data_IF_750208805738
#
_entry.id   IF_750208805738
#
_cell.length_a   1.000
_cell.length_b   1.000
_cell.length_c   1.000
_cell.angle_alpha   90.00
_cell.angle_beta   90.00
_cell.angle_gamma   90.00
#
_symmetry.space_group_name_H-M   'P 1'
#
loop_
_entity.id
_entity.type
_entity.pdbx_description
1 polymer ?
#
# COMPACT_ATOMS: atom_id res chain seq x y z
N UNK A 1 -4.67 -8.09 1.69
CA UNK A 1 -3.88 -8.23 1.21
C UNK A 1 -2.31 -7.38 1.91
N UNK A 2 -1.60 -7.37 1.26
CA UNK A 2 -0.68 -6.77 1.13
C UNK A 2 -0.29 -5.31 0.32
N UNK A 3 -0.63 -4.41 0.21
CA UNK A 3 -0.59 -3.21 -0.45
C UNK A 3 0.22 -1.90 -0.42
N UNK A 4 1.15 -1.71 -1.48
CA UNK A 4 2.19 -1.02 -1.65
C UNK A 4 1.95 0.28 -2.06
N UNK A 5 1.89 1.56 -1.28
CA UNK A 5 1.59 2.90 -1.17
C UNK A 5 2.68 3.76 -1.85
N UNK A 6 2.83 4.41 -3.10
CA UNK A 6 3.61 5.45 -3.38
C UNK A 6 2.88 6.81 -2.36
N UNK A 7 3.86 7.96 -2.03
CA UNK A 7 3.52 8.58 -1.28
C UNK A 7 3.64 9.88 -2.12
N UNK A 8 4.58 10.65 -2.58
CA UNK A 8 4.73 11.78 -3.44
C UNK A 8 3.42 11.67 -4.61
N UNK A 9 2.52 12.78 -4.87
CA UNK A 9 1.58 12.55 -5.85
C UNK A 9 0.50 11.26 -5.93
N UNK A 10 0.41 10.32 -5.05
CA UNK A 10 -0.58 9.52 -4.25
C UNK A 10 -1.41 9.62 -3.31
N UNK A 11 -0.41 10.11 -2.42
CA UNK A 11 -1.10 10.23 -0.92
C UNK A 11 -1.45 11.53 -0.91
N UNK A 12 -0.49 13.11 -0.81
CA UNK A 12 -0.44 14.05 -1.23
C UNK A 12 -0.50 14.64 -2.52
N UNK A 13 -0.52 16.32 -2.57
CA UNK A 13 -0.63 17.13 -4.04
C UNK A 13 0.45 17.62 -4.08
N UNK A 14 1.39 18.01 -3.16
CA UNK A 14 2.21 18.47 -3.01
C UNK A 14 3.36 18.68 -4.25
N UNK A 15 3.93 19.76 -4.18
CA UNK A 15 5.65 19.41 -4.75
C UNK A 15 6.63 19.66 -4.21
N UNK A 16 7.65 18.30 -4.69
CA UNK A 16 8.91 17.83 -3.94
C UNK A 16 9.57 19.18 -4.11
N UNK A 17 10.38 19.29 -2.87
CA UNK A 17 10.20 18.13 -1.83
C UNK A 17 9.10 18.69 -0.73
N UNK A 18 8.15 19.62 -0.85
CA UNK A 18 7.57 19.72 0.06
C UNK A 18 6.39 18.61 0.15
N UNK A 19 5.28 18.62 0.95
CA UNK A 19 4.00 17.52 0.80
C UNK A 19 2.65 18.61 1.62
N UNK A 20 2.23 18.40 0.37
CA UNK A 20 0.82 18.96 0.47
C UNK A 20 -0.31 18.85 0.99
N UNK A 21 -1.63 18.78 0.68
CA UNK A 21 -2.32 18.30 0.95
C UNK A 21 -2.38 17.01 1.02
N UNK A 22 -3.75 15.62 1.80
CA UNK A 22 -4.03 14.67 1.43
C UNK A 22 -5.11 14.69 0.28
N UNK A 23 -4.42 13.95 -0.98
CA UNK A 23 -5.51 13.53 -1.86
C UNK A 23 -6.95 13.48 -1.90
N UNK A 24 -7.95 13.51 -2.40
CA UNK A 24 -9.52 13.52 -1.99
C UNK A 24 -9.45 12.19 -1.74
N UNK A 25 -10.06 11.77 -0.13
CA UNK A 25 -10.42 10.15 -0.10
C UNK A 25 -8.99 9.41 0.63
N UNK A 26 -7.96 10.01 0.50
CA UNK A 26 -6.71 8.92 0.46
C UNK A 26 -6.48 8.78 2.06
N UNK A 27 -6.77 9.33 2.81
CA UNK A 27 -6.45 9.46 4.10
C UNK A 27 -8.18 7.77 4.64
N UNK A 28 -9.00 8.20 4.30
CA UNK A 28 -9.96 7.45 4.64
C UNK A 28 -10.18 6.03 3.69
N UNK A 29 -9.74 5.92 2.55
CA UNK A 29 -9.64 4.32 2.40
C UNK A 29 -8.25 3.89 2.53
N UNK A 30 -7.19 4.41 3.27
CA UNK A 30 -6.14 3.61 3.45
C UNK A 30 -6.32 3.07 4.81
N UNK A 31 -6.74 3.92 5.52
CA UNK A 31 -7.60 3.51 7.00
C UNK A 31 -8.51 2.23 7.09
N UNK A 32 -9.14 2.64 6.36
CA UNK A 32 -10.57 1.65 6.25
C UNK A 32 -9.85 0.03 5.61
N UNK A 33 -8.85 0.60 4.41
CA UNK A 33 -7.97 -0.86 4.08
C UNK A 33 -7.71 -1.13 5.18
N UNK A 34 -6.84 -0.96 6.00
CA UNK A 34 -5.63 -1.16 6.98
C UNK A 34 -6.69 -1.69 7.86
N UNK A 35 -8.04 -0.97 8.75
CA UNK A 35 -8.89 -1.74 9.41
C UNK A 35 -9.68 -3.04 9.32
N UNK A 36 -9.78 -3.01 7.71
CA UNK A 36 -10.32 -4.19 7.02
C UNK A 36 -9.53 -5.72 7.17
N UNK A 37 -8.10 -5.33 7.86
CA UNK A 37 -7.17 -6.30 7.75
C UNK A 37 -5.95 -6.06 6.63
N UNK A 38 -6.19 -5.54 5.71
CA UNK A 38 -5.06 -5.10 4.58
C UNK A 38 -3.86 -4.51 4.95
N UNK A 39 -2.37 -5.04 4.71
CA UNK A 39 -1.39 -4.40 5.12
C UNK A 39 -0.74 -3.12 4.20
N UNK A 40 -0.17 -2.60 4.81
CA UNK A 40 0.04 -1.50 4.33
C UNK A 40 1.20 -0.97 4.05
N UNK A 41 2.08 -0.78 2.92
CA UNK A 41 3.87 -0.59 3.31
C UNK A 41 3.64 0.87 2.45
N UNK A 42 4.63 1.77 2.59
CA UNK A 42 4.68 3.13 1.71
C UNK A 42 5.86 3.12 1.62
N UNK A 43 6.05 2.96 -0.01
CA UNK A 43 6.76 2.25 -1.12
C UNK A 43 7.04 3.76 -1.82
N UNK A 44 7.95 4.29 -1.36
CA UNK A 44 8.97 6.04 -1.86
C UNK A 44 10.35 5.90 -2.14
N UNK A 45 11.00 6.83 -3.03
CA UNK A 45 12.20 7.23 -2.84
C UNK A 45 12.39 8.42 -2.11
N UNK A 46 11.70 8.61 -1.06
CA UNK A 46 11.95 9.13 0.00
C UNK A 46 13.30 8.50 0.80
N UNK A 47 14.24 9.30 1.47
CA UNK A 47 15.35 8.84 1.94
C UNK A 47 15.96 9.76 3.18
N UNK A 48 16.45 9.56 4.24
CA UNK A 48 17.19 10.74 4.79
C UNK A 48 16.03 11.49 5.52
N UNK A 49 16.03 12.44 5.93
CA UNK A 49 15.42 13.64 6.28
C UNK A 49 14.08 13.86 5.53
N UNK A 50 13.90 13.44 4.97
CA UNK A 50 12.91 13.34 3.52
C UNK A 50 11.84 12.43 3.66
N UNK A 51 12.59 11.46 4.05
CA UNK A 51 11.74 10.21 5.13
C UNK A 51 11.31 10.40 6.18
N UNK A 52 11.93 10.80 7.17
CA UNK A 52 11.58 11.55 8.16
C UNK A 52 10.21 12.25 8.32
N UNK A 53 10.43 13.77 7.22
CA UNK A 53 9.25 14.21 7.33
C UNK A 53 8.22 13.75 6.68
N UNK A 54 8.05 12.90 6.24
CA UNK A 54 7.19 11.93 5.33
C UNK A 54 6.33 10.67 6.56
N UNK A 55 6.83 10.64 7.03
CA UNK A 55 6.68 9.76 8.28
C UNK A 55 5.93 10.70 9.44
N UNK A 56 6.29 11.52 9.67
CA UNK A 56 5.96 13.01 10.91
C UNK A 56 4.73 13.21 9.76
N UNK A 57 4.40 13.94 8.94
CA UNK A 57 3.19 14.14 8.26
C UNK A 57 2.11 12.73 8.20
N UNK A 58 2.88 11.77 7.69
CA UNK A 58 1.23 10.84 7.73
C UNK A 58 1.22 10.59 8.90
N UNK A 59 1.45 10.77 9.98
CA UNK A 59 0.98 10.40 11.94
C UNK A 59 0.81 12.17 12.23
N UNK A 60 0.66 13.13 11.70
CA UNK A 60 0.12 14.15 12.19
C UNK A 60 -1.55 14.28 11.28
N UNK A 61 -1.73 13.68 9.80
CA UNK A 61 -2.41 13.63 9.19
C UNK A 61 -3.49 12.47 9.70
N UNK A 62 -3.25 11.12 10.31
CA UNK A 62 -3.71 10.16 10.75
C UNK A 62 -3.83 9.24 10.04
N UNK A 63 -3.05 9.26 8.75
CA UNK A 63 -2.87 7.95 8.11
C UNK A 63 -2.39 6.85 8.72
N UNK A 64 -3.11 5.87 8.84
CA UNK A 64 -2.39 4.73 9.05
C UNK A 64 -1.63 3.95 7.96
N UNK A 65 -0.43 3.59 8.80
CA UNK A 65 0.57 2.19 7.47
C UNK A 65 1.34 1.25 8.99
N UNK A 66 2.02 0.31 7.92
CA UNK A 66 2.57 -1.17 8.95
C UNK A 66 4.25 -0.26 8.50
N UNK A 67 4.76 -0.03 7.47
CA UNK A 67 6.05 0.32 6.99
C UNK A 67 6.75 1.25 6.29
N UNK A 68 7.52 1.37 6.28
CA UNK A 68 8.15 2.42 4.83
C UNK A 68 9.16 1.59 4.75
N UNK A 69 9.01 1.25 2.97
CA UNK A 69 10.11 0.38 2.21
C UNK A 69 10.87 -0.83 2.70
N UNK A 70 9.77 -1.42 3.23
CA UNK A 70 10.54 -2.54 3.41
C UNK A 70 8.89 -3.64 3.63
N UNK A 71 9.71 -4.90 3.20
CA UNK A 71 8.87 -6.05 3.37
C UNK A 71 8.10 -6.24 4.71
N UNK A 72 6.81 -6.74 4.39
CA UNK A 72 6.24 -8.11 5.71
C UNK A 72 6.99 -8.94 6.04
N UNK A 73 7.68 -8.77 6.96
CA UNK A 73 8.50 -10.06 7.83
C UNK A 73 8.42 -11.68 7.39
N UNK A 74 7.12 -11.84 7.23
CA UNK A 74 7.11 -13.39 6.55
C UNK A 74 6.96 -13.50 5.30
N UNK A 75 6.98 -12.56 4.33
CA UNK A 75 7.52 -12.97 2.66
C UNK A 75 8.99 -12.99 2.63
N UNK A 76 9.86 -12.00 3.44
CA UNK A 76 11.54 -12.17 3.60
C UNK A 76 11.27 -14.37 4.18
N UNK A 77 11.15 -14.47 4.67
CA UNK A 77 10.98 -15.78 5.44
C UNK A 77 10.58 -16.66 4.76
N UNK A 78 9.30 -16.30 3.79
CA UNK A 78 8.91 -17.90 3.25
C UNK A 78 9.79 -17.62 1.78
N UNK A 79 10.16 -16.48 1.02
CA UNK A 79 11.25 -16.61 0.11
C UNK A 79 12.60 -16.68 0.19
N UNK A 80 12.59 -16.65 1.23
CA UNK A 80 14.42 -16.60 1.45
C UNK A 80 15.11 -15.68 1.30
N UNK A 81 14.44 -14.24 0.49
CA UNK A 81 15.13 -13.26 -0.22
C UNK A 81 15.00 -11.89 0.40
N UNK A 82 15.33 -11.09 1.00
CA UNK A 82 15.27 -9.45 0.88
C UNK A 82 15.20 -8.71 -0.28
N UNK A 83 14.25 -8.89 -1.68
CA UNK A 83 14.35 -8.11 -2.67
C UNK A 83 14.45 -7.00 -2.39
N UNK A 84 15.05 -5.81 -3.20
CA UNK A 84 14.78 -4.40 -3.40
C UNK A 84 13.58 -4.19 -3.03
N UNK A 85 12.52 -4.34 -4.31
CA UNK A 85 11.50 -4.18 -4.13
C UNK A 85 10.69 -5.14 -3.87
N UNK A 86 9.75 -4.25 -2.90
CA UNK A 86 8.76 -4.92 -1.99
C UNK A 86 8.02 -5.94 -2.40
N UNK A 87 7.31 -7.25 -1.67
CA UNK A 87 6.37 -7.90 -2.35
C UNK A 87 4.94 -7.07 -2.06
N UNK A 88 4.52 -6.89 -2.94
CA UNK A 88 2.30 -6.80 -2.62
C UNK A 88 2.17 -7.39 -3.72
N UNK A 89 0.35 -7.36 -3.22
CA UNK A 89 -0.40 -7.79 -4.20
C UNK A 89 -0.80 -6.73 -4.70
N UNK A 90 -0.74 -5.70 -4.66
CA UNK A 90 -0.54 -4.46 -5.42
C UNK A 90 -0.36 -3.55 -4.96
N UNK A 91 0.43 -2.79 -6.14
CA UNK A 91 1.20 -1.04 -6.31
C UNK A 91 0.21 -0.31 -6.38
N UNK A 92 0.04 0.74 -6.00
CA UNK A 92 -0.25 2.28 -5.89
C UNK A 92 0.38 3.18 -5.87
N UNK A 93 0.37 3.68 -7.22
CA UNK A 93 1.44 5.12 -7.63
C UNK A 93 0.79 5.76 -8.72
N UNK A 94 1.17 7.02 -8.78
CA UNK A 94 0.50 8.16 -9.85
C UNK A 94 1.27 7.63 -11.00
N UNK A 95 2.30 6.84 -10.98
CA UNK A 95 3.24 7.36 -11.96
C UNK A 95 3.19 5.86 -12.67
N UNK A 96 2.35 5.04 -12.76
CA UNK A 96 2.12 4.11 -13.26
C UNK A 96 1.14 4.48 -14.83
N UNK A 97 2.03 3.46 -16.16
CA UNK A 97 1.34 3.59 -17.44
C UNK A 97 -0.43 3.47 -17.47
N UNK A 98 -0.75 4.76 -18.01
CA UNK A 98 -2.41 4.94 -17.67
C UNK A 98 -2.88 5.92 -16.34
N UNK A 99 -2.04 6.28 -15.78
CA UNK A 99 -2.25 6.60 -14.44
C UNK A 99 -2.93 6.24 -13.23
N UNK A 100 -3.47 7.04 -12.55
CA UNK A 100 -3.78 6.04 -11.05
C UNK A 100 -5.39 6.56 -11.04
N UNK A 101 -6.18 5.67 -10.71
CA UNK A 101 -7.25 5.81 -10.28
C UNK A 101 -7.88 6.46 -8.71
N UNK A 102 -8.89 7.41 -8.97
CA UNK A 102 -9.87 7.90 -7.64
C UNK A 102 -9.46 6.71 -6.19
N UNK A 103 -9.07 7.12 -5.27
CA UNK A 103 -8.95 6.58 -4.04
C UNK A 103 -10.12 5.33 -3.88
N UNK A 104 -11.41 5.98 -4.15
CA UNK A 104 -12.27 4.97 -3.78
C UNK A 104 -12.75 4.27 -4.49
N UNK A 105 -12.27 4.06 -6.06
CA UNK A 105 -11.63 3.17 -7.01
C UNK A 105 -10.97 1.75 -6.70
N UNK A 106 -9.44 2.70 -6.44
CA UNK A 106 -8.63 1.96 -5.72
C UNK A 106 -8.71 0.87 -4.73
N UNK A 107 -10.21 1.29 -3.46
CA UNK A 107 -10.39 1.05 -2.08
C UNK A 107 -11.38 0.12 -2.57
N UNK A 108 -12.55 0.16 -3.69
CA UNK A 108 -13.51 -0.85 -4.31
C UNK A 108 -12.45 -2.02 -5.15
N UNK A 109 -11.63 -1.63 -6.39
CA UNK A 109 -10.92 -2.69 -6.79
C UNK A 109 -9.87 -3.44 -5.36
N UNK A 110 -9.58 -3.27 -4.49
CA UNK A 110 -8.62 -4.04 -3.51
C UNK A 110 -9.53 -4.87 -2.92
N UNK A 111 -10.71 -4.58 -2.45
CA UNK A 111 -11.54 -5.66 -1.00
C UNK A 111 -12.87 -6.32 -2.96
N UNK A 112 -12.11 -6.27 -4.32
CA UNK A 112 -12.97 -7.18 -5.01
C UNK A 112 -11.39 -7.94 -5.16
N UNK A 113 -10.50 -7.81 -5.58
CA UNK A 113 -8.96 -8.37 -5.47
C UNK A 113 -8.91 -9.25 -4.66
N UNK A 114 -9.13 -9.04 -3.31
CA UNK A 114 -8.85 -10.08 -2.06
C UNK A 114 -10.05 -11.05 -1.79
N UNK A 115 -11.25 -10.50 -2.62
CA UNK A 115 -12.29 -11.35 -2.50
C UNK A 115 -12.36 -12.86 -3.21
N UNK A 116 -11.17 -12.25 -4.52
CA UNK A 116 -11.60 -13.21 -5.75
C UNK A 116 -9.83 -13.99 -5.12
N UNK A 117 -9.07 -13.48 -4.26
CA UNK A 117 -7.62 -13.71 -4.04
C UNK A 117 -8.01 -15.15 -2.94
N UNK A 118 -8.96 -14.83 -2.26
CA UNK A 118 -9.77 -15.43 -0.86
C UNK A 118 -10.07 -16.66 -1.47
N UNK A 119 -11.31 -16.71 -2.17
CA UNK A 119 -12.09 -17.42 -3.58
C UNK A 119 -10.92 -18.59 -4.02
N UNK A 120 -10.01 -18.13 -4.47
CA UNK A 120 -8.88 -18.79 -5.22
C UNK A 120 -8.11 -19.70 -4.08
N UNK A 121 -7.75 -19.57 -2.95
CA UNK A 121 -7.02 -20.26 -2.10
C UNK A 121 -7.76 -21.22 -1.66
N UNK A 122 -8.75 -20.65 -0.90
CA UNK A 122 -9.75 -21.56 -0.43
C UNK A 122 -10.06 -22.45 -1.16
N UNK A 123 -10.48 -22.56 -2.65
CA UNK A 123 -10.54 -23.47 -3.53
C UNK A 123 -9.41 -24.25 -4.25
N UNK A 124 -8.18 -24.30 -4.00
CA UNK A 124 -6.92 -24.45 -3.37
C UNK A 124 -6.76 -25.82 -2.63
N UNK A 125 -7.08 -25.11 -1.45
CA UNK A 125 -7.08 -26.31 -0.05
C UNK A 125 -7.96 -26.87 -0.30
N UNK A 126 -9.31 -26.88 -0.59
CA UNK A 126 -10.20 -27.81 -0.73
C UNK A 126 -9.89 -29.00 -1.71
N UNK A 127 -8.84 -28.67 -2.39
CA UNK A 127 -8.88 -29.43 -3.63
C UNK A 127 -7.49 -30.54 -2.97
N UNK A 128 -6.59 -29.22 -2.94
CA UNK A 128 -5.52 -30.35 -1.95
C UNK A 128 -6.05 -31.58 -0.83
N UNK A 129 -7.39 -30.88 -0.02
CA UNK A 129 -7.81 -31.99 0.55
C UNK A 129 -8.71 -33.34 0.66
N UNK A 130 -9.03 -33.16 -0.75
CA UNK A 130 -9.70 -34.16 -1.40
C UNK A 130 -8.61 -35.17 -2.04
#
# INVERSE_FOLDING_TARGET
MIIAVDFDGTIHDGQWPGIGRPLPDAREEINALRAEGHYIIIWTCREGRRQTEMVNWLLEQDIHFDRVNDHRPDQVTAYGSDARKVYAHCYVDDKNVGGMLPWKDIALWSRRQEAAYKAATEGVGKEGTA
#
